data_IF_649579580017
#
_entry.id   IF_649579580017
#
_cell.length_a   1.000
_cell.length_b   1.000
_cell.length_c   1.000
_cell.angle_alpha   90.00
_cell.angle_beta   90.00
_cell.angle_gamma   90.00
#
_symmetry.space_group_name_H-M   'P 1'
#
loop_
_entity.id
_entity.type
_entity.pdbx_description
1 polymer ?
#
# COMPACT_ATOMS: atom_id res chain seq x y z
N UNK A 1 0.88 -10.24 34.99
CA UNK A 1 0.88 -10.94 34.18
C UNK A 1 2.10 -10.97 33.28
N UNK A 2 2.34 -12.47 33.13
CA UNK A 2 3.77 -12.55 32.07
C UNK A 2 3.30 -12.58 30.38
N UNK A 3 3.66 -11.67 29.72
CA UNK A 3 3.24 -11.66 28.29
C UNK A 3 3.64 -13.18 28.00
N UNK A 4 2.41 -14.11 27.25
CA UNK A 4 2.84 -15.27 27.38
C UNK A 4 3.00 -15.99 26.10
N UNK A 5 3.34 -14.95 24.83
CA UNK A 5 3.60 -14.99 23.71
C UNK A 5 4.99 -13.72 23.03
N UNK A 6 5.78 -14.45 22.54
CA UNK A 6 6.82 -14.22 22.16
C UNK A 6 6.65 -12.83 20.88
N UNK A 7 7.79 -12.06 21.47
CA UNK A 7 7.44 -10.80 19.85
C UNK A 7 9.04 -10.39 19.87
N UNK A 8 9.69 -9.61 18.57
CA UNK A 8 10.28 -8.42 18.55
C UNK A 8 10.06 -7.59 18.69
N UNK A 9 10.92 -7.04 19.47
CA UNK A 9 10.39 -5.34 20.20
C UNK A 9 11.62 -4.80 19.78
N UNK A 10 11.28 -3.25 19.68
CA UNK A 10 12.91 -2.55 19.54
C UNK A 10 12.92 -1.86 20.76
N UNK A 11 14.75 -2.43 20.58
CA UNK A 11 15.31 -1.84 21.65
C UNK A 11 15.49 -0.49 21.81
N UNK A 12 15.65 0.56 22.77
CA UNK A 12 15.94 1.51 23.00
C UNK A 12 16.88 1.94 24.13
N UNK A 13 17.55 0.81 25.09
CA UNK A 13 18.26 1.23 25.89
C UNK A 13 17.79 1.95 26.84
N UNK A 14 18.37 3.13 27.28
CA UNK A 14 17.76 4.33 27.84
C UNK A 14 16.72 5.15 27.84
N UNK A 15 16.17 4.94 26.42
CA UNK A 15 16.00 5.79 25.90
C UNK A 15 14.69 6.19 26.31
N UNK A 16 13.58 5.77 26.65
CA UNK A 16 11.96 5.50 27.35
C UNK A 16 12.17 5.86 29.01
N UNK A 17 13.11 6.55 29.09
CA UNK A 17 12.62 7.45 30.36
C UNK A 17 11.78 8.29 30.74
N UNK A 18 12.03 9.13 29.52
CA UNK A 18 10.66 10.52 29.57
C UNK A 18 9.52 10.03 29.59
N UNK A 19 9.33 8.74 28.40
CA UNK A 19 7.79 8.27 28.25
C UNK A 19 7.41 7.93 29.65
N UNK A 20 8.41 7.00 30.44
CA UNK A 20 8.16 6.81 32.00
C UNK A 20 7.83 7.54 32.88
N UNK A 21 8.08 8.67 32.68
CA UNK A 21 7.65 10.03 33.69
C UNK A 21 6.34 10.52 33.39
N UNK A 22 5.96 10.69 31.87
CA UNK A 22 4.64 11.00 31.34
C UNK A 22 3.92 10.07 31.97
N UNK A 23 4.14 8.50 31.84
CA UNK A 23 3.18 7.21 32.42
C UNK A 23 2.98 7.97 34.11
N UNK A 24 4.10 7.95 34.42
CA UNK A 24 3.86 8.42 36.25
C UNK A 24 3.61 10.04 36.18
N UNK A 25 3.56 10.63 35.71
CA UNK A 25 2.40 12.11 35.92
C UNK A 25 1.18 11.73 35.84
N UNK A 26 0.53 10.86 34.49
CA UNK A 26 -0.91 10.29 34.06
C UNK A 26 -1.44 9.74 35.56
N UNK A 27 -0.34 8.81 36.35
CA UNK A 27 -0.94 8.05 37.22
C UNK A 27 -1.12 8.54 38.63
N UNK A 28 -0.68 9.96 38.50
CA UNK A 28 -0.61 10.99 39.91
C UNK A 28 -1.55 12.11 39.64
N UNK A 29 -2.14 12.50 37.96
CA UNK A 29 -2.85 13.80 38.05
C UNK A 29 -3.53 13.66 36.85
N UNK A 30 -4.13 12.07 37.02
CA UNK A 30 -4.97 11.67 35.45
C UNK A 30 -6.34 12.76 35.36
N UNK A 31 -6.73 13.15 36.27
CA UNK A 31 -8.00 14.67 36.02
C UNK A 31 -7.77 15.14 35.13
N UNK A 32 -6.69 15.98 35.69
CA UNK A 32 -5.33 17.33 34.94
C UNK A 32 -5.63 17.25 33.60
N UNK A 33 -4.65 15.88 33.54
CA UNK A 33 -4.09 15.63 32.08
C UNK A 33 -4.96 15.00 31.10
N UNK A 34 -5.94 14.15 31.67
CA UNK A 34 -7.48 13.38 30.26
C UNK A 34 -8.07 14.59 30.73
N UNK A 35 -8.51 15.18 31.01
CA UNK A 35 -9.79 16.19 31.17
C UNK A 35 -10.90 15.21 31.50
N UNK A 36 -10.93 14.06 32.71
CA UNK A 36 -11.48 13.19 33.04
C UNK A 36 -11.42 12.67 34.14
N UNK A 37 -12.49 12.53 34.87
CA UNK A 37 -12.26 11.78 36.60
C UNK A 37 -12.19 9.97 36.42
N UNK A 38 -11.10 10.08 35.54
CA UNK A 38 -10.99 8.57 35.03
C UNK A 38 -9.45 7.54 35.87
N UNK A 39 -9.32 6.63 36.38
CA UNK A 39 -8.59 5.99 36.92
C UNK A 39 -7.26 5.52 35.78
N UNK A 40 -6.04 5.73 36.07
CA UNK A 40 -5.17 5.26 35.24
C UNK A 40 -4.11 4.01 36.02
N UNK A 41 -3.33 2.80 35.22
CA UNK A 41 -2.74 2.10 35.73
C UNK A 41 -1.65 2.46 34.49
N UNK A 42 -0.18 3.11 35.13
CA UNK A 42 0.61 3.17 34.58
C UNK A 42 1.57 1.65 34.49
N UNK A 43 1.69 1.57 32.65
CA UNK A 43 3.04 0.47 32.28
C UNK A 43 4.13 0.45 33.30
N UNK A 44 4.84 -0.39 34.01
CA UNK A 44 5.71 -0.40 34.59
C UNK A 44 7.53 -0.13 33.58
N UNK A 45 8.41 0.62 34.14
CA UNK A 45 9.17 1.24 33.17
C UNK A 45 9.86 -0.27 32.51
N UNK A 46 9.90 -1.26 33.43
CA UNK A 46 11.00 -2.65 32.63
C UNK A 46 9.79 -3.32 31.72
N UNK A 47 8.59 -2.80 30.91
CA UNK A 47 7.64 -3.17 30.50
C UNK A 47 7.16 -2.50 29.48
N UNK A 48 7.78 -1.07 29.42
CA UNK A 48 8.08 -0.13 28.03
C UNK A 48 8.91 -0.81 26.99
N UNK A 49 7.90 -1.16 25.45
CA UNK A 49 8.42 -1.70 24.57
C UNK A 49 7.91 -0.79 23.29
N UNK A 50 8.09 -1.21 22.22
CA UNK A 50 7.71 -0.92 20.99
C UNK A 50 7.44 -2.04 20.05
N UNK A 51 6.42 -2.89 20.01
CA UNK A 51 6.44 -3.92 19.59
C UNK A 51 6.96 -3.96 17.88
N UNK A 52 7.47 -4.95 17.59
CA UNK A 52 8.12 -4.86 15.74
C UNK A 52 7.64 -5.81 15.38
N UNK A 53 7.87 -7.31 15.59
CA UNK A 53 7.65 -8.36 15.26
C UNK A 53 6.60 -9.23 15.70
N UNK A 54 5.33 -9.32 15.74
CA UNK A 54 4.45 -10.59 16.63
C UNK A 54 4.76 -11.93 16.43
N UNK A 55 5.33 -12.97 16.86
CA UNK A 55 5.45 -14.16 16.62
C UNK A 55 4.45 -15.17 17.37
N UNK A 56 3.27 -14.71 18.79
CA UNK A 56 2.43 -15.59 19.12
C UNK A 56 3.05 -16.76 20.15
N UNK A 57 2.38 -17.89 19.85
CA UNK A 57 3.08 -19.30 20.45
C UNK A 57 3.67 -19.96 19.19
N UNK A 58 3.56 -19.55 18.27
CA UNK A 58 4.42 -20.05 16.84
C UNK A 58 5.74 -19.84 16.53
N UNK A 59 6.70 -19.04 17.85
CA UNK A 59 8.09 -19.66 17.72
C UNK A 59 8.59 -20.89 18.80
N UNK A 60 7.37 -21.06 19.32
CA UNK A 60 8.05 -21.96 20.48
C UNK A 60 7.57 -23.37 20.12
N UNK A 61 6.55 -23.55 18.87
CA UNK A 61 6.29 -24.72 17.99
C UNK A 61 7.37 -24.67 17.17
N UNK A 62 8.75 -24.06 17.48
CA UNK A 62 9.35 -24.78 16.25
C UNK A 62 10.57 -25.42 16.82
N UNK A 63 11.19 -26.52 15.99
CA UNK A 63 12.00 -27.52 16.41
C UNK A 63 13.49 -26.49 16.54
N UNK A 64 14.52 -26.77 17.49
CA UNK A 64 15.93 -27.04 17.37
C UNK A 64 16.60 -26.44 16.67
N UNK A 65 16.47 -26.94 15.37
CA UNK A 65 17.20 -26.33 14.22
C UNK A 65 16.39 -25.28 13.24
N UNK A 66 15.10 -25.18 13.66
CA UNK A 66 14.77 -24.36 12.75
C UNK A 66 14.72 -23.18 13.28
N UNK A 67 14.83 -23.30 15.06
CA UNK A 67 14.98 -22.04 16.06
C UNK A 67 16.40 -21.26 15.41
N UNK A 68 17.30 -22.51 15.43
CA UNK A 68 18.73 -22.03 15.43
C UNK A 68 19.07 -21.00 13.71
N UNK A 69 18.61 -22.10 12.69
CA UNK A 69 18.40 -21.45 11.38
C UNK A 69 17.59 -20.36 11.49
N UNK A 70 16.11 -20.05 12.16
CA UNK A 70 15.66 -18.46 11.83
C UNK A 70 16.38 -17.34 12.81
N UNK A 71 17.19 -17.92 13.97
CA UNK A 71 17.80 -16.81 14.82
C UNK A 71 18.95 -16.43 14.19
N UNK A 72 19.77 -17.31 13.44
CA UNK A 72 21.04 -16.56 11.79
C UNK A 72 20.18 -16.38 10.93
N UNK A 73 19.16 -16.23 10.25
CA UNK A 73 18.75 -15.25 9.09
C UNK A 73 18.41 -14.22 9.84
N UNK A 74 17.62 -13.95 11.10
CA UNK A 74 17.38 -12.65 11.61
C UNK A 74 18.46 -11.75 11.81
N UNK A 75 19.54 -12.50 12.74
CA UNK A 75 21.06 -11.96 13.10
C UNK A 75 21.59 -11.01 11.40
N UNK A 76 21.31 -11.99 10.40
CA UNK A 76 22.09 -11.40 9.30
C UNK A 76 21.13 -10.50 8.66
N UNK A 77 20.13 -10.58 8.93
CA UNK A 77 19.31 -9.42 8.23
C UNK A 77 19.55 -8.12 8.73
N UNK A 78 19.36 -8.27 10.12
CA UNK A 78 19.49 -7.13 10.94
C UNK A 78 21.24 -6.68 10.68
N UNK A 79 22.23 -7.27 10.44
CA UNK A 79 23.35 -6.91 10.53
C UNK A 79 23.40 -6.34 9.30
N UNK A 80 22.69 -6.54 8.20
CA UNK A 80 22.69 -6.57 7.00
C UNK A 80 22.27 -4.92 6.50
N UNK A 81 21.62 -4.70 7.31
CA UNK A 81 20.54 -3.30 7.60
C UNK A 81 21.35 -2.03 7.86
N UNK A 82 21.29 -1.16 6.78
CA UNK A 82 21.95 0.30 6.53
C UNK A 82 21.55 1.06 8.02
N UNK A 83 21.57 0.64 9.29
CA UNK A 83 21.04 1.14 10.16
C UNK A 83 22.09 1.09 11.43
N UNK A 84 22.59 2.06 11.23
CA UNK A 84 23.44 2.27 12.53
C UNK A 84 22.91 3.62 13.62
N UNK A 85 22.19 4.50 13.38
CA UNK A 85 21.79 5.19 14.24
C UNK A 85 20.55 5.39 13.51
N UNK A 86 19.41 4.82 14.47
CA UNK A 86 17.39 5.01 13.84
C UNK A 86 17.00 5.71 14.63
N UNK A 87 16.81 7.18 14.42
CA UNK A 87 15.88 7.96 14.91
C UNK A 87 14.64 7.78 14.85
N UNK A 88 13.71 7.65 15.68
CA UNK A 88 13.02 7.30 16.25
C UNK A 88 11.85 8.97 16.46
N UNK A 89 11.57 9.60 15.51
CA UNK A 89 10.44 10.54 16.35
C UNK A 89 9.45 10.58 16.86
N UNK A 90 8.84 11.16 17.65
CA UNK A 90 7.70 11.41 18.53
C UNK A 90 6.56 12.35 17.40
N UNK A 91 5.38 11.54 17.46
CA UNK A 91 4.40 12.09 16.88
C UNK A 91 3.42 12.59 17.19
N UNK A 92 3.01 11.99 18.25
CA UNK A 92 1.76 12.43 19.42
C UNK A 92 1.27 11.49 20.00
N UNK A 93 0.31 11.88 21.64
CA UNK A 93 0.03 11.21 22.46
C UNK A 93 -1.37 10.76 21.89
N UNK A 94 -2.05 9.35 21.87
CA UNK A 94 -3.50 9.22 21.50
C UNK A 94 -3.95 8.00 22.12
N UNK A 95 -5.15 7.80 22.37
CA UNK A 95 -5.88 6.87 22.53
C UNK A 95 -6.14 5.55 21.58
N UNK A 96 -5.51 4.74 22.16
CA UNK A 96 -5.62 3.24 20.97
C UNK A 96 -6.58 2.80 20.23
N UNK A 97 -6.87 3.04 18.42
CA UNK A 97 -7.95 2.62 17.66
C UNK A 97 -7.34 1.34 17.58
N UNK A 98 -9.00 0.81 16.62
CA UNK A 98 -10.28 1.07 17.19
C UNK A 98 -10.55 0.31 17.79
N UNK A 99 -10.27 -0.80 18.36
CA UNK A 99 -10.52 -1.89 19.64
C UNK A 99 -10.10 -1.93 20.95
N UNK A 100 -9.22 -0.87 21.17
CA UNK A 100 -8.58 -1.03 22.69
C UNK A 100 -8.67 0.68 23.09
N UNK A 101 -9.57 1.75 23.00
CA UNK A 101 -9.72 2.70 23.03
C UNK A 101 -9.22 3.54 24.64
N UNK A 102 -9.27 2.48 25.68
CA UNK A 102 -8.58 2.13 27.38
C UNK A 102 -7.28 2.41 27.26
N UNK A 103 -6.30 2.49 25.89
CA UNK A 103 -5.39 2.39 26.41
C UNK A 103 -4.42 3.91 25.79
N UNK A 104 -3.52 4.73 26.72
CA UNK A 104 -2.96 5.60 26.24
C UNK A 104 -1.09 4.79 25.97
N UNK A 105 -1.44 5.86 24.10
CA UNK A 105 0.07 5.64 23.72
C UNK A 105 0.70 6.23 23.18
N UNK A 106 1.98 6.43 23.24
CA UNK A 106 3.22 7.43 22.26
C UNK A 106 3.36 6.61 20.99
N UNK A 107 2.77 7.72 20.01
CA UNK A 107 3.06 7.29 18.51
C UNK A 107 4.10 8.19 18.17
N UNK A 108 4.79 6.90 17.08
CA UNK A 108 5.99 7.62 16.75
C UNK A 108 5.83 7.55 15.14
N UNK A 109 6.61 8.41 14.29
CA UNK A 109 6.70 8.40 12.94
C UNK A 109 7.63 6.59 12.80
N UNK A 110 7.95 6.06 11.72
CA UNK A 110 7.95 5.27 11.34
C UNK A 110 9.00 4.90 10.37
N UNK A 111 10.32 5.14 10.49
CA UNK A 111 11.62 5.26 9.49
C UNK A 111 11.55 4.63 8.51
N UNK A 112 11.86 5.12 6.98
CA UNK A 112 11.65 3.91 6.22
C UNK A 112 12.54 2.62 5.87
N UNK A 113 13.56 3.36 6.21
CA UNK A 113 14.81 1.94 7.08
C UNK A 113 14.44 1.01 7.86
N UNK A 114 13.50 1.20 8.97
CA UNK A 114 12.74 0.46 9.97
C UNK A 114 11.64 -0.01 9.17
N UNK A 115 11.08 -0.03 8.44
CA UNK A 115 9.79 -0.28 7.74
C UNK A 115 10.34 -1.30 6.75
N UNK A 116 11.52 -1.12 6.15
CA UNK A 116 11.88 -1.97 5.91
C UNK A 116 12.55 -3.56 5.92
N UNK A 117 13.66 -2.79 7.44
CA UNK A 117 14.17 -3.99 8.05
C UNK A 117 12.77 -5.10 8.67
N UNK A 118 11.74 -4.28 9.22
CA UNK A 118 10.77 -4.99 9.78
C UNK A 118 9.81 -5.79 8.70
N UNK A 119 9.65 -5.58 7.82
CA UNK A 119 9.52 -6.38 6.67
C UNK A 119 10.21 -7.63 6.15
N UNK A 120 11.48 -7.37 5.92
CA UNK A 120 12.46 -8.57 5.81
C UNK A 120 12.13 -9.27 7.14
N UNK A 121 12.54 -9.22 8.42
CA UNK A 121 12.48 -9.84 9.34
C UNK A 121 10.92 -10.46 9.36
N UNK A 122 9.65 -9.85 9.49
CA UNK A 122 8.19 -10.77 8.85
C UNK A 122 8.84 -11.18 8.01
N UNK A 123 9.01 -11.00 6.69
CA UNK A 123 9.09 -12.22 5.90
C UNK A 123 9.57 -13.22 6.48
N UNK A 124 10.93 -13.46 6.64
CA UNK A 124 11.95 -14.31 7.19
C UNK A 124 10.82 -15.08 8.22
N UNK A 125 10.91 -14.42 9.48
CA UNK A 125 9.20 -15.15 10.30
C UNK A 125 8.37 -15.88 9.87
N UNK A 126 7.94 -15.85 8.72
CA UNK A 126 6.52 -16.25 7.91
C UNK A 126 7.23 -17.72 7.34
N UNK A 127 8.53 -17.28 6.59
CA UNK A 127 8.69 -18.38 6.21
C UNK A 127 9.05 -19.73 6.92
N UNK A 128 9.27 -19.62 8.40
CA UNK A 128 9.64 -20.23 9.06
C UNK A 128 8.34 -20.62 10.58
N UNK A 129 7.20 -19.95 9.63
CA UNK A 129 6.02 -20.51 10.15
C UNK A 129 5.80 -19.15 11.77
N UNK A 130 6.94 -18.36 12.19
CA UNK A 130 7.06 -18.35 13.25
C UNK A 130 6.58 -16.97 13.57
N UNK A 131 5.48 -16.57 12.71
CA UNK A 131 4.74 -15.30 12.79
C UNK A 131 3.28 -15.42 12.22
N UNK A 132 2.49 -14.89 12.49
CA UNK A 132 1.13 -14.13 11.92
C UNK A 132 1.36 -13.79 10.48
N UNK A 133 0.16 -14.30 9.50
CA UNK A 133 0.15 -14.00 8.07
C UNK A 133 -1.17 -12.63 8.10
N UNK A 134 -0.75 -11.78 9.44
CA UNK A 134 -1.36 -10.77 8.99
C UNK A 134 -0.28 -9.72 9.57
N UNK A 135 -0.04 -8.79 8.68
CA UNK A 135 0.74 -7.77 8.48
C UNK A 135 -0.09 -6.49 8.09
N UNK A 136 -0.79 -6.21 9.05
CA UNK A 136 -1.11 -4.62 9.34
C UNK A 136 -0.14 -3.53 9.54
N UNK A 137 -0.57 -2.02 8.92
CA UNK A 137 0.27 -1.12 9.14
C UNK A 137 0.99 -0.59 9.96
N UNK A 138 2.02 -1.60 10.37
CA UNK A 138 3.17 -1.48 11.38
C UNK A 138 3.17 0.27 12.10
N UNK A 139 2.78 0.55 12.76
CA UNK A 139 3.25 1.77 13.44
C UNK A 139 3.84 1.60 14.98
N UNK A 140 4.68 1.95 14.93
CA UNK A 140 5.16 2.11 16.21
C UNK A 140 5.14 2.75 17.21
N UNK A 141 4.82 2.38 18.25
CA UNK A 141 4.03 2.83 19.50
C UNK A 141 4.27 2.40 20.68
N UNK A 142 4.65 2.89 22.00
CA UNK A 142 4.84 2.63 23.31
C UNK A 142 3.65 2.84 24.01
N UNK A 143 2.78 1.56 24.49
CA UNK A 143 2.25 1.45 25.58
C UNK A 143 2.44 2.43 26.94
N UNK A 144 1.50 3.71 27.39
CA UNK A 144 1.85 4.54 28.60
C UNK A 144 1.29 3.93 29.78
N UNK A 145 -0.05 3.26 29.46
CA UNK A 145 -0.55 2.65 30.41
C UNK A 145 -2.53 2.47 29.77
N UNK A 146 -3.02 2.21 31.02
CA UNK A 146 -4.51 1.99 31.18
C UNK A 146 -5.47 2.57 31.53
N UNK A 147 -6.23 2.77 30.55
CA UNK A 147 -7.71 3.57 31.33
C UNK A 147 -8.68 2.86 32.22
N UNK A 148 -8.64 2.92 34.00
CA UNK A 148 -10.02 2.24 34.48
C UNK A 148 -11.02 2.63 34.19
N UNK A 149 -11.53 2.84 33.20
CA UNK A 149 -12.96 3.65 33.05
C UNK A 149 -13.66 2.66 32.17
N UNK A 150 -15.47 3.27 32.65
CA UNK A 150 -16.14 2.14 31.63
C UNK A 150 -16.46 3.11 30.33
N UNK A 151 -16.56 2.32 28.87
CA UNK A 151 -16.88 2.87 27.62
C UNK A 151 -17.53 4.86 27.75
N UNK A 152 -18.59 4.80 28.41
CA UNK A 152 -19.15 5.91 28.53
C UNK A 152 -18.09 6.95 29.29
N UNK A 153 -17.71 6.75 30.10
CA UNK A 153 -16.63 7.38 30.37
C UNK A 153 -15.46 7.65 29.19
N UNK A 154 -14.99 7.33 28.11
CA UNK A 154 -13.94 6.82 27.36
C UNK A 154 -14.50 8.04 26.24
N UNK A 155 -15.13 8.76 26.10
CA UNK A 155 -16.00 9.35 25.07
C UNK A 155 -15.57 10.94 25.69
N UNK A 156 -15.28 11.09 26.86
CA UNK A 156 -14.82 12.56 27.51
C UNK A 156 -13.38 12.44 27.75
N UNK A 157 -12.48 11.52 27.40
CA UNK A 157 -11.16 11.16 27.69
C UNK A 157 -10.33 11.75 26.97
N UNK A 158 -9.48 12.85 27.10
CA UNK A 158 -8.66 13.98 25.93
C UNK A 158 -7.39 13.25 26.56
N UNK A 159 -6.00 13.56 25.66
CA UNK A 159 -4.91 13.51 25.79
C UNK A 159 -4.08 15.21 25.10
N UNK A 160 -4.80 16.20 25.06
CA UNK A 160 -4.43 16.81 24.65
C UNK A 160 -3.31 17.50 25.55
N UNK A 161 -3.80 17.57 26.92
CA UNK A 161 -2.33 18.19 27.63
C UNK A 161 -1.29 17.74 28.18
N UNK A 162 -1.21 15.94 27.35
CA UNK A 162 -0.02 15.54 26.97
C UNK A 162 1.04 16.14 26.22
N UNK A 163 0.95 16.91 25.51
CA UNK A 163 1.31 17.20 24.41
C UNK A 163 2.49 18.47 25.00
N UNK A 164 2.21 18.95 25.80
CA UNK A 164 3.88 19.74 26.85
C UNK A 164 4.75 18.84 27.03
N UNK A 165 4.55 17.26 27.23
CA UNK A 165 5.18 16.44 27.83
C UNK A 165 5.97 15.60 26.76
N UNK A 166 5.67 16.10 25.55
CA UNK A 166 6.24 15.36 24.04
C UNK A 166 7.73 15.45 24.29
N UNK A 167 8.17 14.42 24.01
CA UNK A 167 9.88 14.15 23.65
C UNK A 167 10.01 15.27 22.90
N UNK A 168 11.36 16.25 22.77
CA UNK A 168 11.76 17.03 21.88
C UNK A 168 12.94 16.64 21.33
N UNK A 169 13.22 15.41 21.70
CA UNK A 169 14.13 15.09 20.61
C UNK A 169 13.93 13.42 20.29
N UNK A 170 14.26 13.28 19.18
CA UNK A 170 13.86 11.58 18.75
C UNK A 170 14.63 10.81 19.51
N UNK A 171 13.91 9.27 19.64
CA UNK A 171 14.43 8.78 20.51
C UNK A 171 15.53 7.79 19.63
N UNK A 172 16.16 7.25 20.32
CA UNK A 172 17.01 6.53 19.13
C UNK A 172 17.18 4.80 19.45
N UNK A 173 16.57 4.32 18.21
CA UNK A 173 16.48 3.01 18.44
C UNK A 173 18.41 2.13 18.07
N UNK A 174 18.70 1.18 19.06
CA UNK A 174 19.43 0.43 19.11
C UNK A 174 19.45 -0.89 18.51
N UNK A 175 18.40 -1.23 18.14
CA UNK A 175 18.54 -3.02 17.72
C UNK A 175 16.81 -3.67 17.94
N UNK A 176 17.02 -4.46 18.10
CA UNK A 176 15.89 -5.63 18.50
C UNK A 176 16.04 -6.16 19.75
N UNK A 177 15.33 -6.77 20.16
CA UNK A 177 14.87 -7.64 21.38
C UNK A 177 14.05 -8.24 21.20
N UNK A 178 14.25 -10.02 21.74
CA UNK A 178 13.19 -10.84 21.79
C UNK A 178 12.40 -10.77 23.31
N UNK A 179 10.96 -9.95 23.55
CA UNK A 179 10.50 -10.18 24.85
C UNK A 179 9.12 -11.36 24.44
N UNK A 180 8.90 -11.47 25.71
CA UNK A 180 7.73 -12.75 26.31
C UNK A 180 9.08 -14.10 26.42
N UNK A 181 7.60 -14.88 26.29
CA UNK A 181 8.22 -16.44 26.11
C UNK A 181 9.21 -16.92 25.36
N UNK A 182 10.48 -17.41 26.14
CA UNK A 182 11.97 -17.77 25.34
C UNK A 182 11.46 -19.09 24.73
N UNK A 183 12.17 -19.59 23.57
CA UNK A 183 12.22 -20.83 23.24
C UNK A 183 13.05 -21.43 24.67
N UNK A 184 12.94 -22.42 25.23
CA UNK A 184 13.36 -23.33 26.51
C UNK A 184 14.72 -24.40 25.79
N UNK A 185 15.00 -24.46 24.68
CA UNK A 185 14.98 -25.95 24.04
C UNK A 185 16.56 -25.44 23.15
N UNK A 186 16.77 -24.81 23.14
CA UNK A 186 17.73 -24.01 22.51
C UNK A 186 19.06 -23.81 23.65
N UNK A 187 20.41 -23.74 22.89
CA UNK A 187 21.80 -23.23 23.41
C UNK A 187 22.23 -21.75 23.50
N UNK A 188 20.99 -21.35 22.27
CA UNK A 188 21.60 -20.28 21.93
C UNK A 188 20.51 -19.00 22.68
N UNK A 189 21.44 -17.61 23.35
CA UNK A 189 21.20 -17.21 23.71
C UNK A 189 20.27 -16.14 23.11
N UNK A 190 18.80 -16.17 23.39
CA UNK A 190 17.84 -15.09 22.96
C UNK A 190 18.01 -14.10 24.01
N UNK A 191 18.78 -13.65 24.61
CA UNK A 191 18.49 -12.75 25.56
C UNK A 191 19.39 -11.62 25.08
N UNK A 192 20.30 -11.76 24.48
CA UNK A 192 21.28 -10.99 23.82
C UNK A 192 20.27 -10.26 22.45
N UNK A 193 20.62 -8.69 22.53
CA UNK A 193 19.86 -7.95 21.43
C UNK A 193 20.51 -8.29 20.15
N UNK A 194 19.66 -7.95 19.06
CA UNK A 194 19.95 -7.87 17.87
C UNK A 194 20.30 -6.49 17.73
N UNK A 195 21.68 -6.01 17.74
CA UNK A 195 22.25 -4.70 17.59
C UNK A 195 22.36 -4.59 16.20
N UNK A 196 22.19 -3.21 15.78
CA UNK A 196 22.20 -2.28 14.95
C UNK A 196 23.99 -2.16 14.68
N UNK A 197 24.38 -2.31 13.21
CA UNK A 197 26.14 -1.55 13.07
C UNK A 197 26.24 -0.68 14.23
N UNK A 198 27.79 -0.73 14.77
CA UNK A 198 28.36 0.28 15.05
C UNK A 198 28.77 1.32 14.15
N UNK A 199 28.55 2.77 14.07
CA UNK A 199 28.79 3.68 13.55
C UNK A 199 30.46 3.55 13.41
N UNK A 200 31.33 3.17 12.01
CA UNK A 200 32.58 3.03 11.79
C UNK A 200 32.84 4.24 11.92
N UNK A 201 34.13 4.10 13.01
CA UNK A 201 35.35 5.40 13.20
C UNK A 201 35.48 6.06 12.25
N UNK A 202 35.62 7.76 12.24
CA UNK A 202 35.91 8.39 10.70
C UNK A 202 37.59 8.21 10.51
N UNK A 203 38.01 6.68 9.54
CA UNK A 203 39.75 7.26 9.38
C UNK A 203 40.33 8.39 9.56
N UNK A 204 40.94 8.84 10.29
CA UNK A 204 41.99 9.66 9.85
C UNK A 204 42.19 10.16 8.40
N UNK A 205 42.11 11.39 8.22
CA UNK A 205 42.40 11.58 6.93
C UNK A 205 44.09 11.32 6.35
N UNK A 206 44.10 10.65 5.47
CA UNK A 206 45.80 10.50 5.22
C UNK A 206 46.14 11.74 4.31
N UNK A 207 47.42 12.34 4.81
CA UNK A 207 47.67 13.90 4.18
C UNK A 207 48.33 13.42 2.46
N UNK A 208 47.50 14.45 1.37
CA UNK A 208 47.56 14.09 -0.19
C UNK A 208 49.07 14.62 -0.34
N UNK A 209 49.39 13.89 -1.35
CA UNK A 209 51.01 13.51 -1.51
C UNK A 209 50.65 14.91 -2.66
N UNK A 210 51.38 15.54 -2.59
CA UNK A 210 51.52 17.21 -3.30
C UNK A 210 52.03 16.56 -4.96
N UNK A 211 51.26 17.48 -6.09
CA UNK A 211 51.73 17.75 -7.16
C UNK A 211 50.76 18.67 -8.37
N UNK A 212 50.85 19.56 -7.84
CA UNK A 212 50.96 20.80 -8.86
C UNK A 212 49.99 20.89 -10.48
N UNK A 213 49.46 21.79 -10.33
CA UNK A 213 49.05 22.66 -12.08
C UNK A 213 47.88 21.89 -12.84
N UNK A 214 47.48 22.14 -13.11
CA UNK A 214 47.10 23.87 -13.98
C UNK A 214 45.37 24.38 -14.19
N UNK A 215 45.39 25.46 -14.38
CA UNK A 215 44.05 26.32 -14.10
C UNK A 215 43.08 25.90 -15.23
N UNK A 216 41.69 26.29 -15.13
CA UNK A 216 40.91 27.44 -16.31
C UNK A 216 39.78 27.95 -15.56
N UNK A 217 39.00 28.88 -15.36
CA UNK A 217 37.90 29.54 -15.39
C UNK A 217 36.89 29.13 -16.32
N UNK A 218 35.34 29.31 -15.72
CA UNK A 218 34.39 30.14 -16.59
C UNK A 218 32.95 30.16 -16.08
N UNK A 219 32.03 30.92 -16.12
CA UNK A 219 31.17 31.47 -15.55
C UNK A 219 29.94 31.13 -16.09
N UNK A 220 28.94 31.60 -15.13
CA UNK A 220 27.61 31.89 -15.59
C UNK A 220 26.17 30.68 -15.95
N UNK A 221 24.91 31.20 -15.79
CA UNK A 221 24.55 31.98 -14.99
C UNK A 221 23.02 31.18 -14.87
N UNK A 222 22.10 31.64 -14.10
CA UNK A 222 20.51 31.40 -13.68
C UNK A 222 19.67 32.00 -14.49
N UNK A 223 18.44 31.14 -15.04
CA UNK A 223 17.33 31.65 -15.29
C UNK A 223 16.36 30.88 -14.36
N UNK A 224 15.71 32.30 -13.69
CA UNK A 224 14.07 31.86 -13.33
C UNK A 224 13.11 32.29 -13.90
N UNK A 225 12.08 31.68 -14.47
CA UNK A 225 10.64 32.71 -15.06
C UNK A 225 9.32 31.60 -14.34
N UNK A 226 8.80 32.17 -14.00
CA UNK A 226 7.45 31.78 -13.37
C UNK A 226 6.28 32.78 -14.51
N UNK A 227 5.47 31.86 -14.83
CA UNK A 227 3.74 32.77 -15.03
C UNK A 227 2.47 31.77 -14.52
N UNK A 228 1.71 32.44 -13.88
CA UNK A 228 0.14 32.39 -13.19
C UNK A 228 -0.72 32.27 -14.48
N UNK A 229 -1.88 32.48 -14.57
CA UNK A 229 -3.11 31.65 -13.71
C UNK A 229 -4.28 31.62 -14.47
N UNK A 230 -5.57 30.85 -14.50
CA UNK A 230 -6.35 31.32 -13.82
C UNK A 230 -7.39 30.13 -13.59
N UNK A 231 -7.77 30.02 -12.51
CA UNK A 231 -9.25 29.68 -12.10
C UNK A 231 -9.51 29.63 -10.57
N UNK A 232 -9.90 30.36 -9.75
CA UNK A 232 -9.82 31.17 -8.05
C UNK A 232 -10.62 30.25 -7.51
N UNK A 233 -11.97 29.80 -7.72
CA UNK A 233 -12.74 28.79 -7.22
C UNK A 233 -12.93 27.47 -6.85
N UNK A 234 -12.15 26.84 -7.89
CA UNK A 234 -11.29 25.39 -7.45
C UNK A 234 -10.09 25.20 -6.45
N UNK A 235 -9.38 26.27 -5.71
CA UNK A 235 -8.70 26.16 -4.98
C UNK A 235 -9.00 26.58 -3.94
N UNK A 236 -9.91 26.06 -3.28
CA UNK A 236 -10.27 26.72 -1.66
C UNK A 236 -10.34 25.36 -0.91
N UNK A 237 -10.32 24.05 -1.63
CA UNK A 237 -10.34 22.57 -1.23
C UNK A 237 -9.36 22.29 -1.29
N UNK A 238 -8.45 22.71 -2.37
CA UNK A 238 -7.00 21.87 -2.85
C UNK A 238 -6.09 22.35 -1.69
N UNK A 239 -6.64 23.12 -0.44
CA UNK A 239 -5.46 23.44 0.09
C UNK A 239 -5.15 22.59 1.66
N UNK A 240 -6.03 21.59 1.74
CA UNK A 240 -6.38 20.88 2.79
C UNK A 240 -5.48 19.13 2.40
N UNK A 241 -5.11 19.18 1.11
CA UNK A 241 -4.38 17.92 0.76
C UNK A 241 -2.66 17.69 0.36
N UNK A 242 -1.65 16.92 0.56
CA UNK A 242 -0.62 17.12 0.22
C UNK A 242 -0.41 16.82 -1.39
N UNK A 243 -0.48 18.09 -2.04
CA UNK A 243 -0.25 17.53 -3.36
C UNK A 243 0.85 16.95 -3.88
N UNK A 244 0.46 15.72 -3.87
CA UNK A 244 2.03 14.83 -4.05
C UNK A 244 1.83 14.42 -5.61
N UNK A 245 2.22 14.54 -6.74
CA UNK A 245 2.14 14.48 -8.45
C UNK A 245 3.40 13.51 -8.48
N UNK A 246 3.36 12.75 -8.94
CA UNK A 246 4.47 11.93 -9.87
C UNK A 246 4.20 11.81 -11.59
N UNK A 247 4.86 12.33 -11.89
CA UNK A 247 5.25 11.96 -13.70
C UNK A 247 5.69 10.83 -13.62
N UNK A 248 5.11 9.88 -14.69
CA UNK A 248 5.64 8.97 -14.97
C UNK A 248 5.92 8.92 -16.84
N UNK A 249 7.12 9.26 -17.28
CA UNK A 249 7.65 8.85 -18.80
C UNK A 249 7.19 7.57 -18.77
N UNK A 250 6.28 7.26 -19.19
CA UNK A 250 6.07 6.31 -20.46
C UNK A 250 6.10 7.29 -21.80
N UNK A 251 6.85 6.79 -22.80
CA UNK A 251 6.58 7.58 -24.16
C UNK A 251 4.66 7.32 -24.79
N UNK A 252 4.18 7.89 -23.97
CA UNK A 252 2.39 8.33 -24.32
C UNK A 252 2.49 9.44 -24.75
N UNK A 253 1.38 9.66 -26.29
CA UNK A 253 1.30 11.26 -26.64
C UNK A 253 0.28 11.97 -25.63
N UNK A 254 0.00 11.58 -24.43
CA UNK A 254 -0.68 12.32 -23.49
C UNK A 254 -0.41 12.08 -21.96
N UNK A 255 0.27 12.98 -21.54
CA UNK A 255 0.04 12.83 -19.64
C UNK A 255 -0.96 12.74 -18.83
N UNK A 256 -0.92 11.62 -17.86
CA UNK A 256 -1.89 11.58 -16.93
C UNK A 256 -1.53 12.07 -15.52
N UNK A 257 -2.42 12.77 -14.96
CA UNK A 257 -2.07 13.14 -13.69
C UNK A 257 -2.91 11.97 -12.54
N UNK A 258 -2.03 10.80 -11.74
CA UNK A 258 -2.78 9.81 -11.23
C UNK A 258 -2.22 9.95 -9.63
N UNK A 259 -2.65 10.63 -9.11
CA UNK A 259 -2.45 10.50 -7.46
C UNK A 259 -2.58 8.93 -6.72
N UNK A 260 -1.77 8.44 -6.08
CA UNK A 260 -1.47 7.46 -5.64
C UNK A 260 -1.15 7.70 -3.80
N UNK A 261 -1.15 6.55 -3.05
CA UNK A 261 -1.03 6.53 -1.67
C UNK A 261 0.70 5.44 -1.73
N UNK A 262 1.84 6.12 -2.16
CA UNK A 262 2.93 5.90 -2.49
C UNK A 262 3.68 5.72 -0.28
N UNK A 263 2.81 6.19 0.45
CA UNK A 263 2.80 6.02 2.01
C UNK A 263 2.00 5.01 2.69
N UNK A 264 1.21 4.53 1.92
CA UNK A 264 -0.60 3.71 1.98
C UNK A 264 -1.08 4.60 3.68
N UNK A 265 -1.06 5.62 3.55
CA UNK A 265 -1.24 6.51 4.55
C UNK A 265 -3.39 6.20 4.83
N UNK A 266 -3.80 6.43 3.86
CA UNK A 266 -5.49 6.22 3.13
C UNK A 266 -5.78 4.36 2.83
N UNK A 267 -4.76 4.16 2.09
CA UNK A 267 -5.15 2.92 1.23
C UNK A 267 -4.39 1.68 1.27
N UNK A 268 -3.38 1.34 2.59
CA UNK A 268 -3.24 -0.12 3.24
C UNK A 268 -3.76 -1.09 2.07
N UNK A 269 -2.63 -1.44 1.17
CA UNK A 269 -3.28 -2.77 1.20
C UNK A 269 -4.23 -3.15 -0.33
N UNK A 270 -4.52 -2.40 -0.46
CA UNK A 270 -5.49 -2.28 -1.92
C UNK A 270 -4.83 -1.57 -3.08
N UNK A 271 -3.77 -1.83 -3.14
CA UNK A 271 -3.18 -1.94 -4.20
C UNK A 271 -2.97 -0.22 -4.90
N UNK A 272 -3.22 0.62 -4.13
CA UNK A 272 -3.30 2.06 -4.67
C UNK A 272 -1.53 2.87 -4.67
N UNK A 273 -0.87 2.09 -4.17
CA UNK A 273 0.67 2.97 -3.89
C UNK A 273 1.02 3.16 -4.76
N UNK A 274 0.92 2.94 -6.24
CA UNK A 274 1.05 3.56 -7.52
C UNK A 274 0.59 3.02 -8.40
N UNK A 275 1.06 3.10 -9.32
CA UNK A 275 0.18 2.82 -11.01
C UNK A 275 1.50 1.43 -11.40
N UNK A 276 0.90 0.51 -10.98
CA UNK A 276 1.45 -0.86 -10.84
C UNK A 276 2.13 -0.95 -12.46
N UNK A 277 3.28 -2.22 -12.78
CA UNK A 277 3.69 -2.32 -13.60
C UNK A 277 2.72 -2.99 -14.59
N UNK A 278 2.22 -3.94 -14.33
CA UNK A 278 0.78 -4.20 -15.43
C UNK A 278 0.08 -3.15 -15.99
N UNK A 279 -0.42 -2.13 -14.81
CA UNK A 279 -1.22 -0.70 -15.28
C UNK A 279 -0.55 0.02 -16.33
N UNK A 280 0.78 0.54 -16.16
CA UNK A 280 1.26 0.93 -16.75
C UNK A 280 1.73 0.13 -18.29
N UNK A 281 1.90 -0.83 -18.48
CA UNK A 281 1.99 -1.99 -19.46
C UNK A 281 0.68 -2.32 -20.07
N UNK A 282 -0.17 -1.97 -19.61
CA UNK A 282 -1.27 -2.25 -20.33
C UNK A 282 -2.35 -0.85 -20.85
N UNK A 283 -2.12 0.50 -20.05
CA UNK A 283 -2.29 1.62 -20.36
C UNK A 283 -1.10 2.11 -21.72
N UNK A 284 0.08 2.04 -21.79
CA UNK A 284 0.53 2.06 -22.80
C UNK A 284 -0.04 1.33 -24.01
N UNK A 285 -0.32 -0.21 -24.11
CA UNK A 285 -0.67 -1.14 -24.61
C UNK A 285 -2.08 -0.53 -25.48
N UNK A 286 -2.90 -0.14 -24.73
CA UNK A 286 -4.66 0.76 -25.07
C UNK A 286 -4.17 1.87 -25.47
N UNK A 287 -3.16 2.71 -25.41
CA UNK A 287 -2.94 3.93 -25.89
C UNK A 287 -3.14 4.34 -27.49
N UNK A 288 -2.57 3.00 -27.89
CA UNK A 288 -2.59 2.75 -29.84
C UNK A 288 -3.73 2.09 -30.19
N UNK A 289 -4.94 2.31 -29.25
CA UNK A 289 -6.37 2.01 -29.94
C UNK A 289 -7.38 2.87 -30.48
N UNK A 290 -8.12 3.15 -30.85
CA UNK A 290 -9.35 3.62 -30.90
C UNK A 290 -10.41 3.29 -30.84
N UNK A 291 -10.73 3.60 -29.46
CA UNK A 291 -11.70 3.22 -28.28
C UNK A 291 -13.08 3.98 -29.03
N UNK A 292 -13.01 4.48 -29.35
CA UNK A 292 -14.13 5.50 -29.84
C UNK A 292 -15.91 5.12 -29.14
N UNK A 293 -16.86 5.50 -28.30
CA UNK A 293 -17.96 4.72 -28.64
C UNK A 293 -18.05 3.83 -27.46
N UNK A 294 -16.69 3.02 -27.37
CA UNK A 294 -16.95 1.71 -26.96
C UNK A 294 -17.40 2.16 -24.86
N UNK A 295 -18.50 1.04 -24.92
CA UNK A 295 -18.73 0.91 -22.97
C UNK A 295 -17.29 0.14 -22.71
N UNK A 296 -16.94 0.68 -21.50
CA UNK A 296 -15.78 -0.44 -20.85
C UNK A 296 -15.69 0.02 -19.41
N UNK A 297 -15.92 -1.45 -18.45
CA UNK A 297 -15.90 -1.42 -17.67
C UNK A 297 -13.93 -1.67 -17.10
N UNK A 298 -13.52 -1.05 -16.06
CA UNK A 298 -12.59 -1.58 -15.51
C UNK A 298 -12.30 -1.92 -13.97
N UNK A 299 -11.76 -3.11 -13.96
CA UNK A 299 -12.35 -3.31 -12.71
C UNK A 299 -10.81 -3.86 -12.13
N UNK A 300 -10.91 -3.57 -10.38
CA UNK A 300 -9.73 -3.42 -9.42
C UNK A 300 -8.75 -2.08 -10.10
N UNK A 301 -9.34 -0.54 -10.55
CA UNK A 301 -8.57 0.43 -11.72
C UNK A 301 -7.44 0.76 -10.03
N UNK A 302 -7.63 0.81 -9.04
CA UNK A 302 -6.69 1.09 -7.93
C UNK A 302 -6.91 2.48 -8.42
N UNK A 303 -5.45 3.03 -9.28
CA UNK A 303 -5.16 4.82 -9.67
C UNK A 303 -5.62 5.06 -10.72
N UNK A 304 -6.77 4.18 -11.73
CA UNK A 304 -7.39 4.22 -12.87
C UNK A 304 -6.39 4.36 -14.02
N UNK A 305 -5.08 4.87 -14.26
CA UNK A 305 -4.14 4.91 -15.56
C UNK A 305 -5.28 3.98 -16.41
N UNK A 306 -5.29 3.00 -17.05
CA UNK A 306 -5.45 2.38 -17.92
C UNK A 306 -7.03 3.06 -18.26
N UNK A 307 -8.41 2.82 -17.52
CA UNK A 307 -9.31 3.14 -17.79
C UNK A 307 -9.22 4.81 -18.44
N UNK A 308 -8.45 5.58 -17.21
CA UNK A 308 -8.36 7.20 -17.97
C UNK A 308 -7.94 7.21 -19.45
N UNK A 309 -6.89 6.21 -20.18
CA UNK A 309 -6.69 6.24 -21.02
C UNK A 309 -7.19 6.10 -22.39
N UNK A 310 -8.11 4.96 -22.08
CA UNK A 310 -9.30 4.92 -23.20
C UNK A 310 -10.17 5.76 -22.95
N UNK A 311 -10.83 6.35 -21.86
CA UNK A 311 -11.54 7.26 -22.12
C UNK A 311 -11.29 8.84 -22.59
N UNK A 312 -9.74 9.24 -23.07
CA UNK A 312 -9.16 9.76 -23.45
C UNK A 312 -9.19 10.08 -24.80
N UNK A 313 -9.32 8.44 -25.57
CA UNK A 313 -9.44 8.07 -26.81
C UNK A 313 -11.18 7.60 -27.29
N UNK A 314 -11.80 8.46 -26.31
CA UNK A 314 -13.58 8.41 -26.88
C UNK A 314 -14.15 7.19 -26.48
N UNK A 315 -13.79 6.67 -25.37
CA UNK A 315 -14.93 5.45 -24.47
C UNK A 315 -15.83 6.05 -23.67
N UNK A 316 -16.17 4.97 -23.34
CA UNK A 316 -17.01 5.39 -22.26
C UNK A 316 -16.91 4.64 -20.97
N UNK A 317 -16.19 5.02 -19.61
CA UNK A 317 -15.64 4.37 -19.21
C UNK A 317 -16.19 4.19 -17.58
N UNK A 318 -16.57 3.11 -17.41
CA UNK A 318 -16.92 2.99 -15.77
C UNK A 318 -15.85 2.46 -15.05
N UNK A 319 -14.95 2.83 -13.93
CA UNK A 319 -13.73 3.35 -13.32
C UNK A 319 -14.66 1.95 -11.93
N UNK A 320 -13.93 1.03 -11.53
CA UNK A 320 -14.69 0.51 -10.53
C UNK A 320 -13.72 -0.51 -9.64
N UNK A 321 -13.75 -0.23 -8.39
CA UNK A 321 -13.27 -0.98 -7.26
C UNK A 321 -14.01 -1.25 -5.45
N UNK A 322 -13.26 -1.35 -5.16
CA UNK A 322 -13.72 -1.21 -3.48
C UNK A 322 -14.17 -0.03 -3.00
N UNK A 323 -14.98 0.03 -2.37
CA UNK A 323 -15.49 0.90 -1.90
C UNK A 323 -14.93 2.09 -1.55
N UNK A 324 -13.99 1.88 -0.40
CA UNK A 324 -12.41 2.39 0.33
C UNK A 324 -11.53 3.47 -0.91
N UNK A 325 -11.62 3.07 -1.92
CA UNK A 325 -10.55 3.25 -2.96
C UNK A 325 -11.62 4.49 -4.09
N UNK A 326 -13.01 4.61 -3.61
CA UNK A 326 -13.47 5.35 -5.06
C UNK A 326 -13.33 6.61 -4.39
N UNK A 327 -13.07 7.55 -3.58
CA UNK A 327 -13.12 8.64 -3.35
C UNK A 327 -11.25 8.96 -4.08
N UNK A 328 -10.31 7.96 -4.31
CA UNK A 328 -8.83 8.05 -4.89
C UNK A 328 -8.93 8.48 -6.30
N UNK A 329 -9.99 7.42 -6.47
CA UNK A 329 -10.41 6.94 -7.93
C UNK A 329 -11.33 8.78 -8.82
N UNK A 330 -12.14 9.04 -7.90
CA UNK A 330 -12.40 10.04 -8.48
C UNK A 330 -11.65 11.09 -8.35
N UNK A 331 -10.93 11.41 -7.12
CA UNK A 331 -10.00 12.70 -7.56
C UNK A 331 -8.82 12.20 -8.87
N UNK A 332 -8.00 11.19 -9.55
CA UNK A 332 -7.96 10.76 -10.58
C UNK A 332 -8.59 11.28 -11.68
N UNK A 333 -10.26 11.16 -11.87
CA UNK A 333 -11.10 11.39 -12.53
C UNK A 333 -10.99 12.84 -13.10
N UNK A 334 -11.10 13.70 -11.67
CA UNK A 334 -11.37 15.07 -11.21
C UNK A 334 -10.19 15.82 -12.02
N UNK A 335 -8.74 14.81 -11.83
CA UNK A 335 -6.98 15.67 -12.03
C UNK A 335 -7.33 15.59 -13.82
N UNK A 336 -7.65 14.79 -14.90
CA UNK A 336 -7.80 14.43 -16.08
C UNK A 336 -8.87 15.10 -16.35
N UNK A 337 -10.02 14.87 -16.21
CA UNK A 337 -11.47 15.28 -17.24
C UNK A 337 -12.31 16.35 -16.40
N UNK A 338 -12.16 17.48 -17.34
CA UNK A 338 -13.32 18.64 -16.74
C UNK A 338 -15.14 17.72 -16.19
N UNK A 339 -15.66 18.38 -15.73
CA UNK A 339 -17.37 18.29 -15.73
C UNK A 339 -17.83 17.94 -16.93
N UNK A 340 -18.05 18.93 -17.37
CA UNK A 340 -18.21 18.96 -18.80
C UNK A 340 -17.76 18.06 -19.82
N UNK A 341 -16.74 17.24 -19.67
CA UNK A 341 -16.43 16.19 -20.88
C UNK A 341 -16.97 15.05 -20.69
N UNK A 342 -17.31 15.14 -22.48
CA UNK A 342 -18.53 13.74 -22.48
C UNK A 342 -17.73 12.60 -22.19
N UNK A 343 -16.92 12.41 -22.03
CA UNK A 343 -15.88 10.54 -21.75
C UNK A 343 -15.45 10.96 -20.40
N UNK A 344 -15.95 11.80 -19.47
CA UNK A 344 -15.37 11.42 -18.17
C UNK A 344 -15.65 10.60 -17.51
N UNK A 345 -14.61 9.71 -16.84
CA UNK A 345 -14.74 8.47 -16.48
C UNK A 345 -16.41 8.38 -15.13
N UNK A 346 -17.11 7.28 -15.36
CA UNK A 346 -17.52 7.25 -14.18
C UNK A 346 -16.75 6.19 -12.90
N UNK A 347 -17.06 6.86 -11.85
CA UNK A 347 -16.55 6.07 -10.56
C UNK A 347 -17.71 5.12 -9.71
N UNK A 348 -17.45 3.92 -9.96
CA UNK A 348 -18.10 3.04 -8.79
C UNK A 348 -17.95 2.23 -8.29
N UNK A 349 -18.93 1.28 -7.11
CA UNK A 349 -18.44 0.73 -6.20
C UNK A 349 -18.22 -1.03 -7.18
N UNK A 350 -17.49 -2.23 -7.10
CA UNK A 350 -17.57 -3.37 -7.41
C UNK A 350 -16.71 -3.81 -6.83
N UNK A 351 -17.03 -4.86 -5.80
CA UNK A 351 -16.33 -5.98 -4.44
C UNK A 351 -16.40 -7.52 -5.12
N UNK A 352 -15.21 -7.47 -6.12
CA UNK A 352 -15.01 -9.17 -7.18
C UNK A 352 -16.08 -9.83 -5.84
N UNK A 353 -17.21 -10.85 -7.10
CA UNK A 353 -18.19 -11.91 -6.43
C UNK A 353 -19.63 -11.43 -6.08
N UNK A 354 -19.66 -10.08 -5.94
CA UNK A 354 -20.82 -9.31 -5.39
C UNK A 354 -21.96 -9.21 -6.55
N UNK A 355 -22.95 -9.60 -6.50
CA UNK A 355 -23.99 -9.48 -7.76
C UNK A 355 -24.44 -8.40 -7.95
N UNK A 356 -24.87 -7.92 -6.44
CA UNK A 356 -25.55 -6.62 -6.51
C UNK A 356 -24.83 -5.18 -7.10
N UNK A 357 -23.37 -5.48 -6.58
CA UNK A 357 -22.73 -4.25 -7.37
C UNK A 357 -22.08 -4.10 -8.70
N UNK A 358 -22.23 -5.48 -9.32
CA UNK A 358 -21.84 -5.73 -10.66
C UNK A 358 -23.47 -5.09 -11.43
N UNK A 359 -25.08 -5.32 -10.77
CA UNK A 359 -25.82 -5.21 -11.11
C UNK A 359 -25.74 -3.74 -11.30
N UNK A 360 -25.61 -2.80 -10.35
CA UNK A 360 -25.92 -1.58 -10.09
C UNK A 360 -24.80 -1.10 -11.01
N UNK A 361 -23.72 -1.67 -11.34
CA UNK A 361 -22.36 -1.09 -12.73
C UNK A 361 -23.43 -0.73 -14.17
N UNK A 362 -23.95 -2.40 -14.48
CA UNK A 362 -25.01 -2.76 -15.42
C UNK A 362 -26.23 -1.66 -15.70
N UNK A 363 -27.07 -1.69 -14.33
CA UNK A 363 -27.87 -0.44 -14.57
C UNK A 363 -27.49 0.63 -14.95
N UNK A 364 -26.21 1.01 -14.03
CA UNK A 364 -26.57 2.45 -14.26
C UNK A 364 -25.45 2.97 -15.99
N UNK A 365 -24.82 1.61 -16.89
CA UNK A 365 -24.43 1.73 -18.45
C UNK A 365 -25.52 1.63 -18.86
N UNK A 366 -26.45 0.84 -18.77
CA UNK A 366 -27.84 0.31 -19.89
C UNK A 366 -27.73 -0.52 -20.56
N UNK A 367 -26.71 -1.46 -20.77
CA UNK A 367 -26.40 -2.73 -21.40
C UNK A 367 -25.05 -3.00 -20.97
N UNK A 368 -24.47 -4.58 -21.48
CA UNK A 368 -22.86 -4.94 -20.86
C UNK A 368 -22.36 -4.67 -21.85
N UNK A 369 -21.13 -3.75 -21.25
CA UNK A 369 -19.87 -3.62 -21.69
C UNK A 369 -19.11 -3.78 -22.86
N UNK A 370 -18.74 -3.66 -24.10
CA UNK A 370 -18.24 -3.81 -24.81
C UNK A 370 -16.49 -4.62 -24.89
N UNK A 371 -16.36 -3.96 -23.42
CA UNK A 371 -14.24 -4.54 -22.77
C UNK A 371 -14.77 -4.41 -21.32
N UNK A 372 -14.74 -5.09 -20.58
CA UNK A 372 -13.90 -5.23 -19.26
C UNK A 372 -12.20 -5.72 -19.29
N UNK A 373 -12.19 -4.57 -18.55
CA UNK A 373 -10.17 -4.64 -18.56
C UNK A 373 -10.00 -4.36 -17.26
N UNK A 374 -8.80 -4.90 -16.49
CA UNK A 374 -7.93 -4.94 -15.41
C UNK A 374 -6.74 -5.06 -15.21
N UNK A 375 -5.74 -4.79 -14.61
CA UNK A 375 -4.31 -4.59 -14.14
C UNK A 375 -3.97 -5.13 -12.84
N UNK A 376 -2.93 -6.20 -12.85
CA UNK A 376 -2.60 -6.81 -11.64
C UNK A 376 -3.36 -7.48 -10.65
N UNK A 377 -4.63 -7.88 -10.92
CA UNK A 377 -5.73 -8.42 -10.63
C UNK A 377 -5.46 -9.81 -10.28
N UNK A 378 -3.90 -10.75 -11.02
CA UNK A 378 -4.16 -11.85 -10.73
C UNK A 378 -2.69 -11.83 -9.82
N UNK A 379 -3.15 -11.99 -8.10
CA UNK A 379 -2.29 -12.15 -7.16
C UNK A 379 -2.85 -12.83 -5.92
N UNK A 380 -3.56 -12.84 -5.71
CA UNK A 380 -4.06 -14.01 -4.48
C UNK A 380 -5.22 -15.30 -5.17
N UNK A 381 -4.84 -16.53 -4.84
CA UNK A 381 -5.35 -17.68 -5.66
C UNK A 381 -7.04 -17.44 -5.49
N UNK A 382 -7.43 -17.13 -3.74
CA UNK A 382 -8.40 -17.62 -2.96
C UNK A 382 -9.12 -16.16 -3.53
N UNK A 383 -9.13 -15.50 -4.87
CA UNK A 383 -10.03 -14.31 -5.26
C UNK A 383 -10.10 -14.72 -6.39
N UNK A 384 -9.55 -15.92 -7.64
CA UNK A 384 -9.82 -15.94 -8.53
C UNK A 384 -11.29 -16.50 -9.25
N UNK A 385 -12.20 -16.94 -8.00
CA UNK A 385 -13.07 -17.40 -8.46
C UNK A 385 -14.37 -16.49 -8.37
N UNK A 386 -13.79 -15.09 -7.18
CA UNK A 386 -14.65 -13.87 -7.55
C UNK A 386 -14.71 -13.08 -8.75
N UNK A 387 -13.33 -12.89 -8.85
CA UNK A 387 -12.81 -11.87 -10.10
C UNK A 387 -13.58 -12.73 -11.63
N UNK A 388 -13.11 -14.20 -11.95
CA UNK A 388 -14.32 -14.64 -12.82
C UNK A 388 -15.62 -14.64 -12.89
N UNK A 389 -16.16 -15.03 -11.96
CA UNK A 389 -17.78 -14.51 -11.56
C UNK A 389 -18.39 -13.17 -11.38
N UNK A 390 -17.54 -12.08 -11.57
CA UNK A 390 -17.49 -10.62 -11.78
C UNK A 390 -17.49 -10.65 -13.37
N UNK A 391 -16.66 -10.86 -13.82
CA UNK A 391 -16.45 -11.19 -15.35
C UNK A 391 -17.75 -11.52 -15.81
N UNK A 392 -18.52 -12.74 -15.56
CA UNK A 392 -19.16 -12.69 -16.05
C UNK A 392 -20.92 -12.38 -15.92
N UNK A 393 -20.95 -12.02 -14.57
CA UNK A 393 -22.12 -11.15 -14.35
C UNK A 393 -21.91 -9.56 -15.20
N UNK A 394 -20.65 -9.42 -15.45
CA UNK A 394 -21.05 -8.45 -16.55
C UNK A 394 -21.17 -8.87 -17.97
N UNK A 395 -20.75 -9.82 -18.01
CA UNK A 395 -21.54 -10.08 -19.50
C UNK A 395 -20.58 -9.63 -20.72
N UNK A 396 -19.50 -8.97 -20.86
CA UNK A 396 -18.53 -8.36 -21.76
C UNK A 396 -18.39 -9.10 -23.14
N UNK A 397 -18.43 -7.96 -24.27
CA UNK A 397 -18.04 -8.89 -25.06
C UNK A 397 -16.60 -9.18 -25.28
N UNK A 398 -15.59 -8.49 -24.28
CA UNK A 398 -14.08 -8.99 -24.44
C UNK A 398 -13.85 -9.01 -22.99
N UNK A 399 -13.12 -9.57 -22.84
CA UNK A 399 -12.35 -9.33 -21.45
C UNK A 399 -10.59 -9.15 -20.93
N UNK A 400 -9.53 -8.23 -21.31
CA UNK A 400 -8.46 -8.12 -21.20
C UNK A 400 -7.81 -8.05 -19.70
N UNK A 401 -6.90 -8.70 -19.50
CA UNK A 401 -6.40 -8.63 -18.12
C UNK A 401 -4.71 -8.65 -18.07
N UNK A 402 -4.58 -7.81 -17.74
CA UNK A 402 -2.69 -7.31 -17.74
C UNK A 402 -2.19 -8.28 -16.26
N UNK A 403 -1.38 -9.15 -16.20
CA UNK A 403 -0.66 -9.47 -15.24
C UNK A 403 0.62 -9.58 -15.61
N UNK A 404 1.29 -9.23 -13.88
CA UNK A 404 2.53 -9.57 -14.18
C UNK A 404 3.01 -10.72 -13.73
N UNK A 405 3.94 -11.45 -14.95
CA UNK A 405 4.66 -12.72 -14.53
C UNK A 405 5.04 -12.44 -12.77
N UNK A 406 4.86 -13.46 -12.04
CA UNK A 406 5.26 -13.26 -10.79
C UNK A 406 4.78 -15.00 -10.56
N UNK A 407 5.84 -15.87 -10.77
CA UNK A 407 5.73 -17.63 -10.21
C UNK A 407 4.65 -17.88 -10.63
N UNK A 408 4.28 -18.72 -9.44
CA UNK A 408 2.93 -19.76 -9.61
C UNK A 408 1.98 -19.06 -10.01
N UNK A 409 1.27 -17.64 -9.74
CA UNK A 409 0.09 -17.22 -9.56
C UNK A 409 -0.34 -17.33 -11.15
N UNK A 410 0.15 -16.40 -12.20
CA UNK A 410 -0.27 -16.43 -13.45
C UNK A 410 -0.94 -18.26 -13.74
N UNK A 411 0.23 -19.36 -13.47
CA UNK A 411 -0.02 -20.95 -14.12
C UNK A 411 -1.48 -21.42 -13.32
N UNK A 412 -1.55 -20.81 -11.99
CA UNK A 412 -2.46 -20.67 -10.78
C UNK A 412 -3.77 -20.08 -11.85
N UNK A 413 -3.84 -19.12 -12.21
CA UNK A 413 -5.24 -18.22 -12.82
C UNK A 413 -5.21 -19.14 -13.66
N UNK A 414 -4.48 -19.87 -14.78
CA UNK A 414 -4.74 -20.00 -16.35
C UNK A 414 -5.37 -21.38 -16.13
N UNK A 415 -4.74 -22.15 -14.97
CA UNK A 415 -5.24 -23.58 -14.90
C UNK A 415 -6.44 -23.30 -14.06
N UNK A 416 -6.74 -22.26 -13.63
CA UNK A 416 -8.30 -21.95 -12.75
C UNK A 416 -9.24 -21.63 -14.27
N UNK A 417 -9.11 -20.77 -14.98
CA UNK A 417 -9.50 -20.74 -16.07
C UNK A 417 -9.96 -21.63 -17.03
N UNK A 418 -9.72 -22.30 -17.64
CA UNK A 418 -9.51 -23.52 -17.76
C UNK A 418 -9.94 -24.37 -17.34
N UNK A 419 -10.28 -24.76 -15.77
CA UNK A 419 -11.10 -25.87 -15.43
C UNK A 419 -12.27 -25.49 -15.13
N UNK A 420 -13.05 -24.47 -14.94
CA UNK A 420 -13.95 -23.91 -15.31
C UNK A 420 -14.20 -23.61 -16.68
N UNK A 421 -13.84 -23.81 -17.77
CA UNK A 421 -14.64 -24.12 -19.04
C UNK A 421 -13.83 -23.29 -20.18
N UNK A 422 -13.40 -21.70 -19.22
CA UNK A 422 -12.68 -20.80 -20.18
C UNK A 422 -12.00 -21.08 -20.68
N UNK A 423 -11.84 -20.25 -22.19
CA UNK A 423 -10.84 -19.98 -22.89
C UNK A 423 -9.87 -18.67 -22.49
N UNK A 424 -8.40 -19.11 -22.67
CA UNK A 424 -7.58 -17.94 -22.21
C UNK A 424 -7.05 -17.76 -23.75
N UNK A 425 -6.33 -16.83 -24.16
CA UNK A 425 -5.34 -16.81 -25.46
C UNK A 425 -4.35 -15.35 -24.56
N UNK A 426 -2.85 -15.52 -24.50
CA UNK A 426 -1.99 -15.35 -23.35
C UNK A 426 -1.04 -14.57 -24.48
N UNK A 427 -0.85 -12.87 -24.52
CA UNK A 427 0.31 -12.47 -25.23
C UNK A 427 1.40 -11.24 -24.61
N UNK A 428 2.49 -11.22 -24.55
CA UNK A 428 3.27 -10.40 -23.89
C UNK A 428 3.48 -9.49 -24.45
N UNK A 429 2.84 -8.26 -23.67
CA UNK A 429 2.95 -6.84 -23.72
C UNK A 429 3.81 -5.75 -23.31
N UNK A 430 4.63 -6.40 -22.33
CA UNK A 430 5.88 -5.28 -21.75
C UNK A 430 6.94 -6.60 -21.07
N UNK A 431 8.13 -6.49 -20.65
CA UNK A 431 9.06 -7.40 -20.31
C UNK A 431 8.26 -7.41 -18.76
N UNK A 432 8.08 -8.97 -18.72
CA UNK A 432 7.40 -9.74 -17.87
C UNK A 432 5.90 -9.59 -17.46
N UNK A 433 4.96 -8.67 -18.31
CA UNK A 433 3.76 -8.82 -18.47
C UNK A 433 3.14 -9.24 -19.81
N UNK A 434 2.26 -10.18 -19.18
CA UNK A 434 0.99 -11.01 -20.27
C UNK A 434 -0.14 -9.90 -20.35
N UNK A 435 -0.86 -10.38 -21.69
CA UNK A 435 -1.98 -9.88 -22.07
C UNK A 435 -2.61 -10.65 -21.86
N UNK A 436 -3.88 -11.26 -21.29
CA UNK A 436 -4.74 -12.22 -20.88
C UNK A 436 -5.91 -11.77 -21.27
N UNK A 437 -6.19 -12.59 -22.88
CA UNK A 437 -7.79 -12.74 -23.22
C UNK A 437 -8.68 -13.70 -22.41
N UNK A 438 -9.58 -13.34 -21.72
CA UNK A 438 -10.46 -14.48 -21.20
C UNK A 438 -12.03 -14.93 -21.97
N UNK A 439 -12.62 -15.59 -21.63
CA UNK A 439 -13.74 -15.93 -22.92
C UNK A 439 -14.19 -17.11 -21.65
N UNK A 440 -15.71 -16.92 -21.21
CA UNK A 440 -16.35 -17.34 -20.20
C UNK A 440 -17.06 -18.71 -21.43
N UNK A 441 -17.04 -20.03 -20.80
CA UNK A 441 -17.37 -21.15 -21.58
C UNK A 441 -19.12 -20.63 -22.38
N UNK A 442 -19.11 -21.02 -23.26
CA UNK A 442 -19.91 -20.41 -24.52
C UNK A 442 -21.19 -19.85 -24.25
N UNK A 443 -21.80 -18.51 -24.20
CA UNK A 443 -23.08 -18.15 -25.14
C UNK A 443 -22.58 -17.25 -26.25
N UNK A 444 -21.61 -17.42 -26.81
CA UNK A 444 -21.50 -16.70 -28.22
C UNK A 444 -21.71 -17.58 -29.33
N UNK A 445 -22.30 -17.27 -30.45
CA UNK A 445 -22.20 -17.76 -31.63
C UNK A 445 -21.25 -18.01 -32.34
N UNK A 446 -20.89 -17.83 -33.38
CA UNK A 446 -19.79 -18.27 -33.92
C UNK A 446 -19.43 -16.75 -34.93
N UNK A 447 -20.61 -16.63 -34.78
CA UNK A 447 -20.70 -15.08 -35.84
C UNK A 447 -20.15 -13.98 -35.47
N UNK A 448 -19.79 -13.26 -33.92
CA UNK A 448 -19.68 -12.79 -33.41
C UNK A 448 -17.94 -12.41 -33.32
N UNK A 449 -16.84 -13.32 -33.49
CA UNK A 449 -15.22 -13.89 -33.33
C UNK A 449 -14.67 -13.04 -34.84
N UNK A 450 -15.28 -12.82 -35.66
CA UNK A 450 -14.43 -12.53 -36.97
C UNK A 450 -14.40 -11.39 -37.36
N UNK A 451 -14.84 -10.02 -36.55
CA UNK A 451 -14.80 -8.39 -37.22
C UNK A 451 -14.04 -7.83 -36.22
N UNK A 452 -12.74 -7.81 -35.43
CA UNK A 452 -12.59 -6.67 -34.81
C UNK A 452 -10.94 -6.73 -34.68
N UNK A 453 -10.27 -5.72 -35.47
CA UNK A 453 -8.94 -5.71 -35.76
C UNK A 453 -9.54 -4.23 -35.28
N UNK A 454 -8.71 -3.96 -33.94
CA UNK A 454 -8.90 -2.43 -33.46
C UNK A 454 -8.19 -1.44 -34.06
N UNK A 455 -6.98 -2.23 -34.74
CA UNK A 455 -5.99 -0.74 -35.24
C UNK A 455 -6.74 -0.25 -36.54
N UNK A 456 -8.00 -0.82 -37.26
CA UNK A 456 -8.21 -0.05 -38.21
C UNK A 456 -8.98 1.26 -37.62
N UNK A 457 -9.09 2.55 -38.58
CA UNK A 457 -9.91 3.24 -38.57
C UNK A 457 -11.63 3.78 -38.69
N UNK A 458 -12.12 4.46 -37.80
CA UNK A 458 -13.60 4.29 -37.95
C UNK A 458 -14.02 4.65 -39.06
N UNK A 459 -13.99 5.16 -40.26
CA UNK A 459 -14.32 5.58 -41.56
C UNK A 459 -14.90 4.43 -41.97
N UNK A 460 -14.59 3.16 -41.90
CA UNK A 460 -14.98 1.94 -42.47
C UNK A 460 -15.93 1.53 -41.75
N UNK A 461 -16.31 1.61 -40.35
CA UNK A 461 -17.57 1.11 -39.34
C UNK A 461 -18.55 1.38 -40.25
N UNK A 462 -18.77 2.65 -40.83
CA UNK A 462 -20.33 3.30 -41.90
C UNK A 462 -20.69 2.82 -42.76
N UNK A 463 -19.80 1.70 -43.42
CA UNK A 463 -20.36 1.34 -44.46
C UNK A 463 -21.20 0.16 -44.75
N UNK A 464 -21.55 -0.63 -43.10
CA UNK A 464 -22.13 -1.97 -42.80
C UNK A 464 -23.22 -2.00 -42.14
N UNK A 465 -24.67 -0.75 -42.50
CA UNK A 465 -25.67 -0.99 -42.48
C UNK A 465 -26.30 -2.15 -43.53
N UNK A 466 -27.04 -3.05 -43.36
CA UNK A 466 -27.72 -3.80 -44.17
C UNK A 466 -28.73 -2.62 -44.89
N UNK A 467 -29.25 -2.20 -46.11
CA UNK A 467 -29.87 -1.42 -46.65
C UNK A 467 -31.22 -2.21 -46.57
N UNK A 468 -32.34 -1.92 -45.87
CA UNK A 468 -33.57 -3.14 -45.74
C UNK A 468 -34.21 -4.36 -45.64
#
# INVERSE_FOLDING_TARGET
>A
MTCSTAFLALDFGAGLTSLNWVAQAIQTQSKALLSADVGFEATAPERLHATFVFHGELLQALTKPQLAQLHQELSDIVKESDLEQCELPFKRFELFPPGKQNLIIARFEAPKLLVKLRRSLWRCCLKHNASLKIDDEWLPHVTLGKLQASKAQLGGVTVAALEEFAPKLPIMVQGLTLLGTRPKQLWLDWEEAFQFREPQQPQQPQQPAANSIETSAASSTAMTMAYTASDPDAMQVASSWPLWSHEHSVEMPVQFLTVCDPEHCYFSGLGAERVWGAGKALASYLSTWQPQGLQVVELGAGCGLPGLVLARGGAFVTLTDVPWLLQMLEYNVAANFSQDDVFRPYVSALRWGNAADAASVLQAIGRPPDLVIGADLVYREQDFDALLACIESLAPRRALLAVQRRDVALEAFISRVKHLGWSVFSQLIAPRVFLLEVFPPVHLKDTDRACFNLQEAPEQRCQAAPAA
#
